data_IF_017921409767
#
_entry.id   IF_017921409767
#
_cell.length_a   1.000
_cell.length_b   1.000
_cell.length_c   1.000
_cell.angle_alpha   90.00
_cell.angle_beta   90.00
_cell.angle_gamma   90.00
#
_symmetry.space_group_name_H-M   'P 1'
#
loop_
_entity.id
_entity.type
_entity.pdbx_description
1 polymer ?
#
# COMPACT_ATOMS: atom_id res chain seq x y z
N UNK A 1 2.48 2.91 44.35
CA UNK A 1 2.63 1.79 45.08
C UNK A 1 0.99 0.96 46.05
N UNK A 2 0.24 0.51 45.57
CA UNK A 2 -0.20 -0.38 45.89
C UNK A 2 -2.05 -0.35 45.02
N UNK A 3 -3.40 -1.64 45.17
CA UNK A 3 -2.75 -3.03 44.46
C UNK A 3 -3.98 -3.01 43.68
N UNK A 4 -3.86 -4.43 43.07
CA UNK A 4 -5.31 -4.57 42.20
C UNK A 4 -6.29 -4.73 42.87
N UNK A 5 -7.43 -4.37 41.93
CA UNK A 5 -8.90 -5.20 42.37
C UNK A 5 -9.44 -5.98 40.94
N UNK A 6 -9.72 -7.11 41.22
CA UNK A 6 -10.44 -8.25 40.38
C UNK A 6 -11.55 -7.80 40.90
N UNK A 7 -12.70 -7.63 39.36
CA UNK A 7 -13.77 -8.05 39.34
C UNK A 7 -14.07 -9.33 38.27
N UNK A 8 -14.33 -10.31 38.76
CA UNK A 8 -14.63 -11.36 38.16
C UNK A 8 -16.19 -11.03 38.06
N UNK A 9 -16.87 -10.95 37.15
CA UNK A 9 -18.61 -11.67 36.65
C UNK A 9 -18.89 -12.75 35.57
N UNK A 10 -19.48 -13.87 36.02
CA UNK A 10 -20.39 -15.00 35.54
C UNK A 10 -19.89 -15.35 34.19
N UNK A 11 -19.50 -16.62 33.91
CA UNK A 11 -19.64 -17.75 33.36
C UNK A 11 -21.57 -18.27 33.17
N UNK A 12 -21.80 -17.87 32.62
CA UNK A 12 -23.53 -18.67 32.22
C UNK A 12 -23.59 -19.63 30.91
N UNK A 13 -23.60 -20.74 30.85
CA UNK A 13 -23.11 -22.12 30.38
C UNK A 13 -24.52 -22.04 29.89
N UNK A 14 -24.65 -21.80 27.99
CA UNK A 14 -26.09 -22.02 27.63
C UNK A 14 -25.09 -22.55 26.37
N UNK A 15 -25.09 -24.18 25.97
CA UNK A 15 -24.78 -24.91 25.13
C UNK A 15 -25.91 -24.98 24.06
N UNK A 16 -25.27 -24.29 22.60
CA UNK A 16 -25.96 -24.71 21.49
C UNK A 16 -25.01 -24.65 20.07
N UNK A 17 -24.61 -25.79 19.82
CA UNK A 17 -24.01 -26.54 18.49
C UNK A 17 -23.00 -26.41 17.79
N UNK A 18 -22.02 -27.44 17.32
CA UNK A 18 -20.87 -26.80 16.74
C UNK A 18 -21.03 -26.80 14.71
N UNK A 19 -21.31 -24.81 14.71
CA UNK A 19 -20.86 -25.09 13.94
C UNK A 19 -19.72 -24.28 13.68
N UNK A 20 -18.27 -24.41 13.73
CA UNK A 20 -17.20 -24.35 12.75
C UNK A 20 -16.83 -22.94 14.02
N UNK A 21 -15.74 -22.89 14.68
CA UNK A 21 -14.99 -22.24 14.83
C UNK A 21 -14.03 -22.01 14.09
N UNK A 22 -14.04 -21.35 13.68
CA UNK A 22 -12.92 -20.69 12.61
C UNK A 22 -12.37 -19.70 13.66
N UNK A 23 -10.95 -19.93 14.23
CA UNK A 23 -10.36 -19.22 14.30
C UNK A 23 -9.93 -18.46 13.47
N UNK A 24 -10.71 -17.04 13.65
CA UNK A 24 -10.17 -15.49 13.16
C UNK A 24 -8.73 -15.25 13.34
N UNK A 25 -7.74 -15.74 13.14
CA UNK A 25 -5.97 -15.57 13.10
C UNK A 25 -5.40 -15.44 11.95
N UNK A 26 -6.26 -15.11 10.63
CA UNK A 26 -5.62 -15.38 9.76
C UNK A 26 -6.28 -13.58 8.66
N UNK A 27 -7.06 -12.81 9.19
CA UNK A 27 -6.91 -11.61 8.99
C UNK A 27 -6.49 -10.09 9.30
N UNK A 28 -5.11 -10.45 10.42
CA UNK A 28 -4.56 -9.57 10.79
C UNK A 28 -3.44 -8.98 9.95
N UNK A 29 -2.72 -9.82 9.29
CA UNK A 29 -1.27 -9.80 8.69
C UNK A 29 -1.38 -8.34 7.13
N UNK A 30 -2.38 -8.13 6.68
CA UNK A 30 -2.27 -7.49 5.46
C UNK A 30 -2.38 -6.13 6.39
N UNK A 31 -0.97 -5.79 7.21
CA UNK A 31 -0.78 -4.60 7.95
C UNK A 31 -0.19 -4.03 6.82
N UNK A 32 -0.92 -2.78 6.47
CA UNK A 32 -0.88 -1.91 5.17
C UNK A 32 1.14 -1.22 5.62
N UNK A 33 1.69 -2.45 5.40
CA UNK A 33 2.83 -2.02 5.28
C UNK A 33 3.90 -1.81 3.78
N UNK A 34 4.16 -0.77 3.68
CA UNK A 34 5.20 -0.23 2.24
C UNK A 34 5.83 -1.55 2.01
N UNK A 35 5.61 -2.18 0.72
CA UNK A 35 6.08 -3.16 -0.10
C UNK A 35 8.17 -3.51 -0.07
N UNK A 36 8.41 -4.74 0.74
CA UNK A 36 9.58 -4.78 1.19
C UNK A 36 10.35 -5.95 0.50
N UNK A 37 11.46 -5.90 -0.30
CA UNK A 37 12.10 -7.52 -0.67
C UNK A 37 13.38 -7.00 0.05
N UNK A 38 13.46 -8.52 1.12
CA UNK A 38 14.53 -7.61 2.18
C UNK A 38 14.57 -6.72 2.73
N UNK A 39 15.88 -5.95 2.89
CA UNK A 39 15.54 -4.35 3.43
C UNK A 39 15.21 -3.19 2.69
N UNK A 40 15.41 -3.59 1.27
CA UNK A 40 15.11 -2.68 0.58
C UNK A 40 13.48 -2.56 0.02
N UNK A 41 13.12 -0.73 0.09
CA UNK A 41 11.31 -0.38 -0.03
C UNK A 41 11.10 -0.09 -1.33
N UNK A 42 10.15 -0.71 -1.88
CA UNK A 42 9.54 -0.08 -3.25
C UNK A 42 8.11 -0.04 -2.78
N UNK A 43 7.62 0.73 -3.86
CA UNK A 43 6.61 0.67 -4.86
C UNK A 43 5.39 -0.14 -4.99
N UNK A 44 4.15 -0.16 -4.94
CA UNK A 44 3.48 -1.36 -5.41
C UNK A 44 3.71 -1.17 -7.22
N UNK A 45 3.63 -0.05 -7.52
CA UNK A 45 4.24 0.11 -9.05
C UNK A 45 5.25 -0.69 -9.15
N UNK A 46 6.17 -0.51 -8.48
CA UNK A 46 8.20 -1.05 -8.61
C UNK A 46 8.52 -0.35 -9.10
N UNK A 47 8.43 0.53 -8.49
CA UNK A 47 9.24 1.69 -8.28
C UNK A 47 10.69 1.59 -7.09
N UNK A 48 11.36 1.93 -6.83
CA UNK A 48 12.95 1.82 -5.60
C UNK A 48 12.62 2.89 -4.99
N UNK A 49 11.61 3.14 -4.11
CA UNK A 49 11.28 4.09 -2.91
C UNK A 49 12.63 4.82 -2.45
N UNK A 50 13.80 3.93 -1.97
CA UNK A 50 15.00 3.95 -1.57
C UNK A 50 15.51 5.62 -2.58
N UNK A 51 15.82 5.20 -3.69
CA UNK A 51 16.22 6.06 -4.91
C UNK A 51 15.26 7.39 -5.53
N UNK A 52 13.90 7.04 -5.25
CA UNK A 52 13.17 8.35 -5.56
C UNK A 52 13.42 9.64 -4.82
N UNK A 53 13.78 11.08 -5.24
CA UNK A 53 14.02 12.11 -4.65
C UNK A 53 13.05 12.81 -3.63
N UNK A 54 11.44 12.44 -4.09
CA UNK A 54 10.53 12.77 -3.34
C UNK A 54 10.64 12.11 -2.07
N UNK A 55 11.03 10.45 -1.92
CA UNK A 55 10.38 10.12 -0.62
C UNK A 55 11.86 10.52 -0.04
N UNK A 56 12.80 9.87 -0.33
CA UNK A 56 14.58 10.21 0.04
C UNK A 56 14.38 12.20 0.77
N UNK A 57 13.64 13.02 -0.27
CA UNK A 57 13.62 14.33 0.64
C UNK A 57 12.40 14.44 1.45
N UNK A 58 11.80 13.67 1.90
CA UNK A 58 10.42 13.62 3.16
C UNK A 58 9.33 14.45 2.28
N UNK A 59 9.20 14.42 1.31
CA UNK A 59 8.26 14.79 0.21
C UNK A 59 7.36 14.01 -0.13
N UNK A 60 7.42 12.83 0.23
CA UNK A 60 6.14 11.71 -0.28
C UNK A 60 6.01 10.78 1.50
N UNK A 61 5.26 10.57 1.42
CA UNK A 61 4.84 10.01 2.88
C UNK A 61 4.67 8.36 2.40
N UNK A 62 5.20 7.92 1.04
CA UNK A 62 5.07 6.47 0.65
C UNK A 62 3.63 5.99 0.24
N UNK A 63 3.61 4.59 -0.10
CA UNK A 63 2.68 4.45 -0.60
C UNK A 63 1.46 4.14 -0.42
N UNK A 64 1.41 3.69 0.87
CA UNK A 64 0.20 3.39 1.72
C UNK A 64 -0.60 4.65 1.75
N UNK A 65 0.03 5.96 2.31
CA UNK A 65 -0.73 7.10 2.03
C UNK A 65 -1.81 6.84 0.84
N UNK A 66 -1.55 6.49 -0.28
CA UNK A 66 -2.23 6.30 -1.49
C UNK A 66 -2.85 5.37 -2.05
N UNK A 67 -2.95 4.17 -0.90
CA UNK A 67 -3.78 3.18 -1.19
C UNK A 67 -5.39 3.02 -1.90
N UNK A 68 -5.80 4.17 -1.85
CA UNK A 68 -7.41 4.39 -1.51
C UNK A 68 -7.37 4.85 -3.18
N UNK A 69 -6.73 5.63 -3.64
CA UNK A 69 -6.22 6.36 -4.82
C UNK A 69 -5.64 6.06 -6.14
N UNK A 70 -4.31 5.17 -5.62
CA UNK A 70 -3.34 4.81 -6.93
C UNK A 70 -3.68 3.46 -7.21
N UNK A 71 -3.97 3.74 -8.41
CA UNK A 71 -4.54 2.04 -9.31
C UNK A 71 -3.31 1.22 -9.16
N UNK A 72 -2.16 1.32 -9.75
CA UNK A 72 -1.37 0.46 -9.02
C UNK A 72 -0.96 -0.07 -7.48
N UNK A 73 -1.60 0.60 -7.08
CA UNK A 73 -2.03 -0.21 -5.53
C UNK A 73 -3.15 -0.83 -5.54
N UNK A 74 -4.17 -0.49 -5.75
CA UNK A 74 -5.40 -1.22 -5.91
C UNK A 74 -5.41 -2.45 -6.96
N UNK A 75 -4.58 -2.47 -8.19
CA UNK A 75 -4.09 -3.88 -8.92
C UNK A 75 -3.25 -4.84 -8.38
N UNK A 76 -2.40 -4.66 -7.08
CA UNK A 76 -1.46 -5.01 -6.89
C UNK A 76 -2.09 -5.82 -5.49
N UNK A 77 -2.84 -5.44 -5.10
CA UNK A 77 -3.96 -5.61 -3.79
C UNK A 77 -4.95 -6.71 -4.91
N UNK A 78 -5.92 -6.34 -5.79
CA UNK A 78 -6.64 -7.35 -6.24
C UNK A 78 -6.49 -8.87 -7.10
N UNK A 79 -4.76 -8.31 -7.36
CA UNK A 79 -4.52 -9.60 -7.85
C UNK A 79 -3.58 -10.44 -6.60
N UNK A 80 -3.28 -10.07 -5.53
CA UNK A 80 -2.76 -10.67 -4.02
C UNK A 80 -1.59 -10.82 -4.55
N UNK A 81 -1.24 -9.61 -5.52
CA UNK A 81 0.46 -9.67 -5.06
C UNK A 81 1.26 -8.58 -4.30
N UNK A 82 2.09 -8.73 -4.12
CA UNK A 82 2.73 -7.44 -2.74
C UNK A 82 2.97 -5.99 -3.58
N UNK A 83 3.83 -6.24 -5.23
CA UNK A 83 4.04 -5.43 -5.73
C UNK A 83 4.24 -5.49 -7.65
N UNK A 84 3.89 -5.19 -8.38
CA UNK A 84 4.50 -5.13 -10.06
C UNK A 84 5.52 -5.92 -10.40
N UNK A 85 6.49 -6.32 -9.36
CA UNK A 85 7.57 -7.38 -9.78
C UNK A 85 7.21 -8.83 -9.54
N UNK A 86 6.19 -9.16 -8.91
CA UNK A 86 5.35 -10.60 -8.27
C UNK A 86 4.40 -10.63 -9.68
N UNK A 87 4.24 -9.57 -10.48
CA UNK A 87 2.84 -9.83 -11.56
C UNK A 87 3.76 -10.48 -12.46
N UNK A 88 2.95 -11.83 -13.11
CA UNK A 88 3.55 -12.68 -14.04
C UNK A 88 3.39 -11.58 -15.53
N UNK A 89 2.54 -11.01 -15.38
CA UNK A 89 2.26 -10.23 -16.55
C UNK A 89 2.63 -8.84 -16.78
N UNK A 90 3.90 -8.44 -15.87
CA UNK A 90 4.56 -7.15 -15.56
C UNK A 90 5.58 -7.51 -17.10
N UNK A 91 6.01 -5.91 -17.31
CA UNK A 91 5.13 -5.08 -17.82
C UNK A 91 3.89 -5.17 -18.03
N UNK A 92 2.12 -5.02 -17.38
CA UNK A 92 1.14 -5.04 -18.11
C UNK A 92 0.37 -3.66 -18.18
N UNK A 93 -0.56 -3.72 -19.57
CA UNK A 93 -1.13 -2.06 -19.63
C UNK A 93 -1.39 -1.59 -18.70
N UNK A 94 -1.66 -1.32 -17.25
CA UNK A 94 -1.36 -0.08 -16.75
C UNK A 94 0.02 0.71 -16.56
N UNK A 95 1.23 -0.07 -16.85
CA UNK A 95 2.58 0.03 -16.94
C UNK A 95 2.47 0.21 -17.79
N UNK A 96 2.08 -0.08 -19.40
CA UNK A 96 2.14 0.46 -21.05
C UNK A 96 1.75 2.03 -21.20
N UNK A 97 0.20 1.82 -20.57
CA UNK A 97 -0.59 2.91 -20.69
C UNK A 97 -0.49 3.95 -19.78
N UNK A 98 -0.70 3.52 -18.35
CA UNK A 98 -0.20 4.31 -17.25
C UNK A 98 -2.18 4.75 -17.11
N UNK A 99 -3.05 5.78 -16.40
CA UNK A 99 -4.04 5.94 -15.74
C UNK A 99 -3.95 7.71 -15.70
N UNK A 100 -4.98 8.03 -15.56
CA UNK A 100 -5.66 9.61 -14.97
C UNK A 100 -5.34 9.76 -13.45
N UNK A 101 -4.99 10.28 -12.86
CA UNK A 101 -5.20 10.78 -11.05
C UNK A 101 -4.89 12.49 -11.46
N UNK A 102 -5.98 12.46 -10.25
CA UNK A 102 -6.10 13.83 -9.82
C UNK A 102 -5.58 14.10 -8.43
N UNK A 103 -4.58 15.50 -8.45
CA UNK A 103 -3.95 15.28 -7.22
C UNK A 103 -4.18 16.87 -6.94
N UNK A 104 -4.40 16.88 -5.81
CA UNK A 104 -4.41 19.02 -5.38
C UNK A 104 -3.14 19.99 -5.55
N UNK A 105 -2.23 18.85 -5.84
CA UNK A 105 -1.14 19.66 -6.32
C UNK A 105 -0.77 20.14 -7.76
N UNK A 106 -1.22 19.05 -8.75
CA UNK A 106 -1.16 18.64 -10.23
C UNK A 106 -2.20 18.80 -10.82
N UNK A 107 -2.96 18.69 -10.32
CA UNK A 107 -4.57 18.58 -10.79
C UNK A 107 -5.00 16.94 -11.64
N UNK A 108 -5.34 17.51 -12.53
CA UNK A 108 -5.42 16.03 -13.18
C UNK A 108 -4.78 15.92 -14.33
N UNK A 109 -3.74 14.74 -14.22
CA UNK A 109 -2.72 14.00 -14.87
C UNK A 109 -2.73 12.79 -15.46
N UNK A 110 -2.13 12.49 -16.36
CA UNK A 110 -1.83 10.75 -16.94
C UNK A 110 -0.62 10.19 -16.03
N UNK A 111 -0.73 10.09 -15.17
CA UNK A 111 0.30 9.03 -14.50
C UNK A 111 0.38 7.73 -15.09
N UNK A 112 2.15 7.72 -15.56
CA UNK A 112 2.72 7.03 -16.04
C UNK A 112 4.01 6.16 -15.88
N UNK A 113 4.79 5.72 -15.03
CA UNK A 113 5.57 5.70 -14.46
C UNK A 113 6.79 5.83 -15.67
N UNK A 114 8.06 6.78 -15.09
CA UNK A 114 8.85 6.66 -16.06
C UNK A 114 8.49 7.88 -17.50
N UNK A 115 7.09 8.33 -17.55
CA UNK A 115 7.10 9.32 -18.10
C UNK A 115 7.23 10.95 -17.99
N UNK A 116 7.75 11.44 -19.07
CA UNK A 116 7.81 12.66 -18.81
C UNK A 116 7.25 13.42 -17.56
N UNK A 117 5.79 13.47 -17.43
CA UNK A 117 4.93 14.38 -16.40
C UNK A 117 5.57 13.57 -15.22
N UNK A 118 5.62 12.16 -14.81
CA UNK A 118 6.28 11.70 -13.83
C UNK A 118 7.83 12.04 -13.40
N UNK A 119 8.96 12.17 -14.63
CA UNK A 119 10.04 12.27 -14.06
C UNK A 119 10.33 13.86 -13.93
N UNK A 120 9.51 14.77 -14.24
CA UNK A 120 9.27 16.03 -13.93
C UNK A 120 8.76 16.32 -12.51
N UNK A 121 7.68 15.66 -11.89
CA UNK A 121 7.24 15.93 -10.70
C UNK A 121 8.19 14.60 -9.62
N UNK A 122 9.00 13.93 -10.21
CA UNK A 122 9.72 13.18 -8.86
C UNK A 122 11.08 13.63 -8.90
N UNK A 123 11.56 13.71 -10.35
CA UNK A 123 13.10 14.55 -10.70
C UNK A 123 13.58 15.54 -10.50
N UNK A 124 12.35 16.54 -9.88
CA UNK A 124 12.53 18.05 -9.51
C UNK A 124 13.75 18.62 -10.51
N UNK A 125 13.03 18.20 -11.64
CA UNK A 125 13.64 19.33 -12.50
C UNK A 125 12.15 20.47 -12.75
N UNK A 126 11.94 20.93 -12.28
CA UNK A 126 10.72 22.02 -12.33
C UNK A 126 11.42 23.21 -13.58
N UNK A 127 10.89 22.77 -14.71
CA UNK A 127 11.32 24.18 -15.80
C UNK A 127 10.99 25.44 -15.29
N UNK A 128 12.58 25.90 -15.45
CA UNK A 128 12.88 27.59 -15.01
C UNK A 128 12.61 28.38 -15.90
#
# INVERSE_FOLDING_TARGET
>A
MKPLGQLAYRLSSLAATPKTLILHTELSFWCMCMPKLGDVLYAYCGLLCELCPAYVKKLCEGCDAHVDTCLFAKCAIEKGVRCCFECTKFPCQLHKEGFMWETEEYGKLKWKVYSEVFLNIIGGTSSG
#
